data_IF_570574719241
#
_entry.id   IF_570574719241
#
_cell.length_a   1.000
_cell.length_b   1.000
_cell.length_c   1.000
_cell.angle_alpha   90.00
_cell.angle_beta   90.00
_cell.angle_gamma   90.00
#
_symmetry.space_group_name_H-M   'P 1'
#
loop_
_entity.id
_entity.type
_entity.pdbx_description
1 polymer ?
#
# COMPACT_ATOMS: atom_id res chain seq x y z
N UNK A 1 -58.13 -46.58 -5.88
CA UNK A 1 -57.23 -47.40 -5.91
C UNK A 1 -56.05 -46.52 -4.89
N UNK A 2 -55.92 -46.95 -3.61
CA UNK A 2 -55.11 -48.46 -3.24
C UNK A 2 -53.64 -48.38 -3.54
N UNK A 3 -52.09 -47.92 -3.40
CA UNK A 3 -51.87 -48.58 -1.64
C UNK A 3 -50.64 -47.31 -1.63
N UNK A 4 -50.22 -46.21 -0.44
CA UNK A 4 -49.41 -47.81 0.67
C UNK A 4 -49.06 -46.57 1.86
N UNK A 5 -48.90 -46.90 2.82
CA UNK A 5 -49.05 -46.48 4.29
C UNK A 5 -47.74 -47.18 4.49
N UNK A 6 -46.62 -47.05 5.40
CA UNK A 6 -45.59 -47.44 6.46
C UNK A 6 -44.90 -46.62 6.81
N UNK A 7 -45.06 -46.14 7.73
CA UNK A 7 -45.01 -46.24 9.65
C UNK A 7 -44.08 -46.70 10.24
N UNK A 8 -43.50 -46.12 11.24
CA UNK A 8 -42.30 -46.52 11.95
C UNK A 8 -41.43 -45.61 12.40
N UNK A 9 -41.95 -45.71 13.96
CA UNK A 9 -41.34 -44.82 15.24
C UNK A 9 -41.15 -45.44 16.28
N UNK A 10 -39.50 -44.86 16.39
CA UNK A 10 -38.81 -45.08 17.26
C UNK A 10 -37.32 -44.27 17.33
N UNK A 11 -37.64 -43.94 18.68
CA UNK A 11 -37.50 -43.49 20.14
C UNK A 11 -35.78 -43.69 19.85
N UNK A 12 -35.19 -42.69 20.49
CA UNK A 12 -33.88 -42.72 21.78
C UNK A 12 -33.45 -43.84 21.50
N UNK A 13 -31.74 -43.22 21.57
CA UNK A 13 -30.55 -43.38 22.29
C UNK A 13 -29.85 -42.40 22.61
N UNK A 14 -28.96 -41.62 23.34
CA UNK A 14 -28.16 -41.07 23.36
C UNK A 14 -26.99 -41.79 22.95
N UNK A 15 -26.02 -40.59 22.43
CA UNK A 15 -24.54 -40.62 22.50
C UNK A 15 -23.88 -39.51 22.69
N UNK A 16 -23.49 -39.03 23.90
CA UNK A 16 -22.73 -37.70 23.89
C UNK A 16 -21.17 -37.84 23.37
N UNK A 17 -21.23 -37.06 22.07
CA UNK A 17 -20.27 -37.03 21.57
C UNK A 17 -19.52 -35.54 22.05
N UNK A 18 -18.30 -35.64 23.00
CA UNK A 18 -17.47 -34.67 23.38
C UNK A 18 -16.62 -34.54 22.06
N UNK A 19 -16.55 -33.43 21.08
CA UNK A 19 -15.85 -33.43 20.09
C UNK A 19 -15.31 -32.44 20.50
N UNK A 20 -14.01 -32.53 21.13
CA UNK A 20 -13.00 -31.68 21.15
C UNK A 20 -13.11 -30.62 20.08
N UNK A 21 -13.29 -29.44 19.87
CA UNK A 21 -12.90 -28.55 18.99
C UNK A 21 -11.38 -28.11 19.08
N UNK A 22 -10.52 -28.84 18.29
CA UNK A 22 -9.10 -28.76 18.78
C UNK A 22 -8.56 -26.89 17.93
N UNK A 23 -8.71 -26.04 18.84
CA UNK A 23 -7.57 -24.75 18.30
C UNK A 23 -6.54 -24.61 17.66
N UNK A 24 -6.82 -24.99 16.18
CA UNK A 24 -5.40 -25.06 15.49
C UNK A 24 -5.38 -23.77 14.82
N UNK A 25 -4.83 -22.98 15.36
CA UNK A 25 -4.30 -21.62 14.94
C UNK A 25 -4.71 -21.08 13.48
N UNK A 26 -5.71 -19.63 13.67
CA UNK A 26 -5.22 -18.92 12.64
C UNK A 26 -3.78 -18.63 12.76
N UNK A 27 -3.31 -19.34 11.61
CA UNK A 27 -1.71 -18.64 11.13
C UNK A 27 -2.28 -17.85 10.26
N UNK A 28 -2.11 -16.24 11.17
CA UNK A 28 -1.52 -14.94 10.60
C UNK A 28 -0.52 -15.38 8.84
N UNK A 29 -1.19 -15.33 7.83
CA UNK A 29 -0.55 -15.07 6.63
C UNK A 29 -0.10 -13.77 6.65
N UNK A 30 1.14 -13.86 7.58
CA UNK A 30 1.99 -12.71 7.42
C UNK A 30 2.41 -12.66 5.63
N UNK A 31 1.51 -11.49 5.21
CA UNK A 31 1.84 -11.46 3.87
C UNK A 31 3.91 -11.11 3.67
N UNK A 32 4.04 -12.18 2.88
CA UNK A 32 5.11 -12.41 2.20
C UNK A 32 6.49 -10.87 2.65
N UNK A 33 6.75 -10.32 3.94
CA UNK A 33 7.57 -9.35 3.66
C UNK A 33 9.00 -10.49 3.97
N UNK A 34 9.92 -10.40 2.73
CA UNK A 34 11.07 -11.05 3.16
C UNK A 34 11.82 -10.34 4.43
N UNK A 35 12.39 -10.52 5.43
CA UNK A 35 12.82 -10.13 6.65
C UNK A 35 13.09 -9.05 6.67
N UNK A 36 12.82 -7.44 6.38
CA UNK A 36 13.34 -5.94 6.47
C UNK A 36 14.46 -6.43 7.20
N UNK A 37 14.64 -6.27 8.11
CA UNK A 37 15.51 -6.31 9.34
C UNK A 37 16.74 -6.88 8.46
N UNK A 38 16.52 -8.39 8.40
CA UNK A 38 17.41 -9.39 7.44
C UNK A 38 17.92 -8.65 6.57
N UNK A 39 16.99 -8.30 5.24
CA UNK A 39 17.49 -7.52 4.25
C UNK A 39 18.95 -5.77 4.91
N UNK A 40 17.90 -5.05 5.35
CA UNK A 40 18.75 -4.29 6.19
C UNK A 40 20.50 -4.54 6.57
N UNK A 41 20.58 -5.63 7.75
CA UNK A 41 21.37 -6.35 8.46
C UNK A 41 22.61 -6.68 6.95
N UNK A 42 21.98 -7.61 6.07
CA UNK A 42 22.74 -7.75 5.12
C UNK A 42 23.13 -6.81 3.95
N UNK A 43 22.64 -5.74 3.92
CA UNK A 43 22.86 -4.35 3.22
C UNK A 43 24.25 -3.68 4.08
N UNK A 44 24.16 -3.45 5.29
CA UNK A 44 25.16 -3.34 5.96
C UNK A 44 26.32 -3.59 5.89
N UNK A 45 25.94 -4.94 6.43
CA UNK A 45 27.50 -5.91 5.87
C UNK A 45 28.23 -5.87 4.91
N UNK A 46 27.36 -5.98 3.88
CA UNK A 46 27.63 -5.52 2.28
C UNK A 46 28.30 -4.19 1.88
N UNK A 47 27.84 -3.01 2.38
CA UNK A 47 28.23 -1.94 2.15
C UNK A 47 29.65 -1.93 3.53
N UNK A 48 29.56 -2.25 4.42
CA UNK A 48 31.18 -1.97 5.29
C UNK A 48 31.88 -2.71 4.73
N UNK A 49 31.63 -3.96 3.84
CA UNK A 49 32.82 -4.92 3.88
C UNK A 49 33.77 -4.83 2.28
N UNK A 50 32.75 -4.48 1.83
CA UNK A 50 32.73 -4.62 0.09
C UNK A 50 32.41 -2.96 -0.60
N UNK A 51 31.39 -2.57 -0.11
CA UNK A 51 31.28 -1.27 -0.74
C UNK A 51 32.32 0.26 0.09
N UNK A 52 32.69 -0.14 1.02
CA UNK A 52 33.19 1.25 1.39
C UNK A 52 34.89 0.62 0.76
N UNK A 53 35.10 -0.62 1.01
CA UNK A 53 36.62 -0.82 0.47
C UNK A 53 37.41 -0.39 -1.38
N UNK A 54 35.77 -0.73 -1.56
CA UNK A 54 35.64 -0.59 -3.22
C UNK A 54 35.91 1.46 -3.05
N UNK A 55 35.58 1.62 -2.62
CA UNK A 55 34.76 3.45 -2.60
C UNK A 55 36.28 3.82 -2.10
N UNK A 56 37.47 3.12 -1.53
CA UNK A 56 38.41 3.64 -1.44
C UNK A 56 39.53 3.90 -1.49
N UNK A 57 39.69 2.43 -2.46
CA UNK A 57 40.50 1.72 -3.89
C UNK A 57 40.57 3.40 -4.71
N UNK A 58 39.34 3.20 -5.25
CA UNK A 58 39.16 3.83 -6.53
C UNK A 58 38.58 5.24 -6.86
N UNK A 59 37.71 5.76 -5.72
CA UNK A 59 37.12 6.84 -5.39
C UNK A 59 37.52 8.08 -4.60
N UNK A 60 38.04 7.74 -3.57
CA UNK A 60 38.39 8.43 -2.58
C UNK A 60 38.75 9.86 -3.07
N UNK A 61 40.35 9.56 -3.68
CA UNK A 61 41.76 10.57 -4.71
C UNK A 61 40.66 11.31 -5.48
N UNK A 62 39.64 11.16 -6.06
CA UNK A 62 39.08 12.46 -6.56
C UNK A 62 37.39 13.00 -5.73
N UNK A 63 36.56 12.25 -4.95
CA UNK A 63 35.43 12.09 -4.73
C UNK A 63 35.42 12.04 -3.03
N UNK A 64 36.52 12.23 -2.39
CA UNK A 64 36.48 12.45 -1.10
C UNK A 64 36.67 13.85 -0.65
N UNK A 65 38.00 14.02 -0.04
CA UNK A 65 37.82 15.73 0.44
C UNK A 65 37.63 17.01 -0.38
N UNK A 66 37.99 16.36 -1.48
CA UNK A 66 37.33 17.01 -3.13
C UNK A 66 36.78 16.60 -3.64
N UNK A 67 35.56 16.91 -3.38
CA UNK A 67 34.37 16.89 -4.15
C UNK A 67 33.81 17.23 -5.50
N UNK A 68 34.92 16.68 -6.65
CA UNK A 68 34.60 16.90 -7.82
C UNK A 68 33.54 16.43 -7.89
N UNK A 69 32.65 17.74 -9.10
CA UNK A 69 31.28 17.31 -9.58
C UNK A 69 30.30 17.74 -8.57
N UNK A 70 30.98 18.12 -6.92
CA UNK A 70 29.72 17.98 -6.01
C UNK A 70 29.50 17.18 -5.62
N UNK A 71 30.50 15.54 -5.58
CA UNK A 71 30.61 14.40 -5.32
C UNK A 71 30.87 13.92 -4.16
N UNK A 72 30.80 13.95 -3.02
CA UNK A 72 31.50 13.74 -1.57
C UNK A 72 31.20 12.29 -0.96
N UNK A 73 32.01 11.10 -2.09
CA UNK A 73 31.65 9.70 -1.07
C UNK A 73 32.25 9.32 -0.36
N UNK A 74 33.52 9.90 0.69
CA UNK A 74 33.71 9.96 1.87
C UNK A 74 32.52 9.74 3.13
N UNK A 75 31.62 11.44 2.58
CA UNK A 75 30.82 11.26 3.84
C UNK A 75 30.06 10.37 3.58
N UNK A 76 29.65 10.08 2.63
CA UNK A 76 27.95 9.16 2.25
C UNK A 76 28.93 7.41 2.39
N UNK A 77 29.93 7.37 2.65
CA UNK A 77 30.42 5.81 3.11
C UNK A 77 30.42 6.20 4.97
N UNK A 78 30.32 7.29 5.10
CA UNK A 78 30.46 7.45 6.59
C UNK A 78 28.45 7.52 7.53
N UNK A 79 28.14 8.00 6.25
CA UNK A 79 26.56 8.22 6.01
C UNK A 79 25.82 7.61 5.63
N UNK A 80 25.74 6.29 5.15
CA UNK A 80 25.27 5.93 4.02
C UNK A 80 23.60 5.88 4.15
N UNK A 81 22.73 6.14 5.01
CA UNK A 81 21.46 6.17 4.63
C UNK A 81 21.12 7.55 4.93
N UNK A 82 22.32 8.63 4.40
CA UNK A 82 22.06 9.86 4.18
C UNK A 82 21.15 9.97 2.98
N UNK A 83 20.15 11.06 2.70
CA UNK A 83 20.00 11.87 1.13
C UNK A 83 20.81 11.74 0.59
N UNK A 84 21.64 12.99 0.75
CA UNK A 84 22.68 12.85 -0.30
C UNK A 84 23.59 11.50 -0.44
N UNK A 85 23.31 10.73 0.18
CA UNK A 85 24.53 9.35 -0.35
C UNK A 85 23.81 8.58 -1.06
N UNK A 86 22.67 8.38 -1.34
CA UNK A 86 21.76 7.68 -1.49
C UNK A 86 21.93 8.58 -3.18
N UNK A 87 21.70 9.66 -3.75
CA UNK A 87 22.08 10.58 -4.29
C UNK A 87 23.52 9.82 -5.22
N UNK A 88 24.71 10.12 -3.90
CA UNK A 88 25.68 9.96 -4.89
C UNK A 88 25.93 8.40 -5.23
N UNK A 89 25.54 7.40 -4.39
CA UNK A 89 25.81 6.35 -4.94
C UNK A 89 24.62 5.96 -6.26
N UNK A 90 23.97 6.34 -6.63
CA UNK A 90 22.89 6.28 -7.88
C UNK A 90 23.74 6.24 -9.10
N UNK A 91 24.38 7.83 -8.97
CA UNK A 91 25.06 8.55 -9.65
C UNK A 91 26.35 7.71 -10.05
N UNK A 92 27.49 7.40 -8.56
CA UNK A 92 28.30 6.48 -9.05
C UNK A 92 28.03 5.04 -9.64
N UNK A 93 27.11 4.21 -9.04
CA UNK A 93 26.40 3.01 -9.81
C UNK A 93 26.55 3.25 -11.09
N UNK A 94 25.81 4.12 -11.65
CA UNK A 94 25.51 4.90 -13.19
C UNK A 94 26.89 4.48 -14.01
N UNK A 95 27.86 5.53 -13.41
CA UNK A 95 29.42 5.98 -14.18
C UNK A 95 29.85 5.37 -14.00
N UNK A 96 30.29 4.14 -13.09
CA UNK A 96 30.59 3.06 -12.90
C UNK A 96 30.60 1.74 -13.99
N UNK A 97 29.39 1.54 -13.85
CA UNK A 97 28.35 0.66 -14.70
C UNK A 97 28.91 0.67 -16.33
N UNK A 98 28.91 2.31 -16.90
CA UNK A 98 29.15 2.78 -18.46
C UNK A 98 30.81 2.56 -18.49
N UNK A 99 31.68 2.51 -17.48
CA UNK A 99 33.44 2.94 -17.39
C UNK A 99 33.78 4.14 -17.45
N UNK A 100 32.94 5.24 -17.14
CA UNK A 100 33.22 6.53 -17.52
C UNK A 100 34.11 6.55 -16.02
N UNK A 101 33.92 6.32 -15.03
CA UNK A 101 34.30 6.38 -13.46
C UNK A 101 35.06 4.70 -13.20
N UNK A 102 36.53 4.96 -12.49
CA UNK A 102 37.19 6.03 -12.32
C UNK A 102 38.10 6.49 -14.09
N UNK A 103 37.90 7.62 -14.26
CA UNK A 103 38.52 8.57 -15.54
C UNK A 103 40.22 7.97 -15.85
N UNK A 104 39.96 7.69 -17.14
CA UNK A 104 41.37 6.79 -17.69
C UNK A 104 42.89 7.19 -17.40
N UNK A 105 42.56 8.65 -16.67
CA UNK A 105 44.16 9.28 -16.19
C UNK A 105 44.16 8.90 -14.55
N UNK A 106 43.35 8.24 -14.18
CA UNK A 106 42.73 7.42 -13.02
C UNK A 106 44.21 6.76 -12.53
N UNK A 107 44.64 7.06 -11.15
CA UNK A 107 46.26 5.35 -11.08
C UNK A 107 46.00 4.52 -10.61
N UNK A 108 44.44 4.18 -10.64
CA UNK A 108 43.82 2.75 -10.50
C UNK A 108 42.54 2.62 -10.96
N UNK A 109 42.30 1.64 -12.10
CA UNK A 109 41.42 1.03 -12.37
C UNK A 109 40.53 0.01 -11.69
N UNK A 110 39.61 -0.02 -11.75
CA UNK A 110 39.05 -1.37 -11.47
C UNK A 110 38.62 -2.64 -12.50
N UNK A 111 38.91 -3.70 -12.66
CA UNK A 111 38.27 -5.14 -13.19
C UNK A 111 37.29 -4.81 -14.08
N UNK A 112 36.65 -5.16 -14.84
CA UNK A 112 35.45 -5.53 -15.42
C UNK A 112 34.50 -6.41 -14.32
N UNK A 113 34.92 -7.77 -13.90
CA UNK A 113 34.25 -8.09 -12.82
C UNK A 113 34.39 -7.34 -11.87
N UNK A 114 35.28 -6.67 -10.71
CA UNK A 114 35.12 -5.76 -9.65
C UNK A 114 34.12 -4.63 -9.71
N UNK A 115 33.92 -3.89 -11.32
CA UNK A 115 32.82 -3.45 -12.20
C UNK A 115 31.88 -3.67 -11.30
N UNK A 116 31.43 -5.00 -12.30
CA UNK A 116 30.11 -5.70 -11.91
C UNK A 116 29.57 -6.16 -10.35
N UNK A 117 30.73 -6.50 -9.52
CA UNK A 117 30.85 -6.80 -8.26
C UNK A 117 30.01 -5.43 -7.39
N UNK A 118 30.94 -4.64 -7.89
CA UNK A 118 30.42 -2.82 -7.17
C UNK A 118 28.94 -2.87 -7.31
N UNK A 119 28.72 -2.97 -8.53
CA UNK A 119 27.30 -2.50 -8.77
C UNK A 119 26.14 -3.42 -8.22
N UNK A 120 26.28 -4.67 -8.20
CA UNK A 120 25.40 -5.85 -7.20
C UNK A 120 25.67 -5.53 -6.35
N UNK A 121 26.99 -4.84 -5.41
CA UNK A 121 26.53 -4.62 -4.14
C UNK A 121 26.14 -3.28 -3.51
N UNK A 122 26.64 -2.21 -4.15
CA UNK A 122 25.67 -1.08 -4.33
C UNK A 122 24.07 -1.31 -4.35
N UNK A 123 23.57 -2.28 -5.40
CA UNK A 123 22.44 -2.42 -5.75
C UNK A 123 21.78 -3.11 -4.07
N UNK A 124 21.99 -3.23 -3.13
CA UNK A 124 21.73 -3.52 -2.06
C UNK A 124 21.64 -1.80 -1.18
N UNK A 125 22.32 -1.05 -1.26
CA UNK A 125 22.08 0.21 -0.63
C UNK A 125 20.65 1.11 -0.31
N UNK A 126 19.83 0.39 -1.44
CA UNK A 126 18.46 0.58 -1.08
C UNK A 126 17.82 0.33 0.22
N UNK A 127 18.59 -0.83 0.95
CA UNK A 127 17.74 -1.42 2.43
C UNK A 127 18.43 -0.82 3.46
N UNK A 128 19.32 0.45 2.92
CA UNK A 128 19.59 1.05 4.16
C UNK A 128 19.09 2.56 4.77
N UNK A 129 18.59 2.98 3.54
CA UNK A 129 17.84 4.37 3.58
C UNK A 129 16.48 3.61 4.33
N UNK A 130 15.65 4.60 4.69
CA UNK A 130 13.69 4.69 5.54
C UNK A 130 13.35 4.00 4.03
N UNK A 131 11.90 3.46 3.76
CA UNK A 131 11.04 3.55 2.69
C UNK A 131 10.28 4.78 3.03
N UNK A 132 10.84 5.60 3.06
CA UNK A 132 10.26 7.14 2.85
C UNK A 132 9.83 7.61 1.51
N UNK A 133 8.99 7.58 1.09
CA UNK A 133 8.54 7.97 0.14
C UNK A 133 8.24 9.83 -0.19
N UNK A 134 8.14 10.37 1.11
CA UNK A 134 7.96 11.39 1.45
C UNK A 134 6.65 11.71 2.21
N UNK A 135 6.49 12.98 2.03
CA UNK A 135 5.00 13.09 2.64
C UNK A 135 3.93 13.10 1.00
N UNK A 136 2.87 12.69 1.42
CA UNK A 136 1.90 12.41 0.56
C UNK A 136 0.82 13.19 0.89
N UNK A 137 1.35 14.06 0.02
CA UNK A 137 0.23 15.61 -0.50
C UNK A 137 -1.51 14.67 -1.41
N UNK A 138 -2.49 15.07 -0.09
CA UNK A 138 -3.61 14.50 -0.69
C UNK A 138 -3.87 14.99 -2.06
N UNK A 139 -4.01 14.05 -2.93
CA UNK A 139 -3.99 14.74 -4.35
C UNK A 139 -5.61 14.24 -4.50
N UNK A 140 -6.39 15.25 -5.56
CA UNK A 140 -7.66 14.78 -5.90
C UNK A 140 -7.42 13.67 -7.48
N UNK A 141 -8.40 13.00 -7.12
CA UNK A 141 -8.56 11.82 -8.38
C UNK A 141 -8.97 12.68 -9.38
N UNK A 142 -8.24 11.81 -10.70
CA UNK A 142 -8.71 12.12 -11.64
C UNK A 142 -10.50 11.67 -12.05
N UNK A 143 -11.01 12.51 -13.20
CA UNK A 143 -12.06 11.96 -13.68
C UNK A 143 -12.57 9.99 -13.60
N UNK A 144 -11.39 9.95 -14.51
CA UNK A 144 -11.02 8.42 -15.01
C UNK A 144 -10.90 7.79 -13.57
N UNK A 145 -9.78 7.87 -12.63
CA UNK A 145 -9.80 7.74 -11.39
C UNK A 145 -11.33 7.09 -10.00
N UNK A 146 -11.77 8.47 -10.17
CA UNK A 146 -12.60 8.54 -9.57
C UNK A 146 -14.03 7.58 -10.24
N UNK A 147 -14.63 7.71 -11.10
CA UNK A 147 -15.33 6.62 -11.94
C UNK A 147 -14.82 5.35 -11.90
N UNK A 148 -13.91 5.01 -11.83
CA UNK A 148 -13.51 3.54 -11.36
C UNK A 148 -13.11 3.52 -10.13
N UNK A 149 -12.91 4.07 -9.35
CA UNK A 149 -13.44 3.81 -7.81
C UNK A 149 -14.57 3.73 -7.24
N UNK A 150 -15.62 4.53 -8.14
CA UNK A 150 -17.34 4.36 -7.76
C UNK A 150 -17.57 3.10 -8.14
N UNK A 151 -16.97 2.80 -9.46
CA UNK A 151 -17.55 1.21 -9.93
C UNK A 151 -16.81 0.26 -9.16
N UNK A 152 -15.18 0.14 -8.46
CA UNK A 152 -15.21 -0.82 -7.68
C UNK A 152 -15.80 -0.54 -6.45
N UNK A 153 -16.11 -0.02 -5.63
CA UNK A 153 -16.59 0.51 -4.44
C UNK A 153 -17.75 -0.01 -4.47
N UNK A 154 -18.76 0.62 -5.08
CA UNK A 154 -20.11 0.37 -5.27
C UNK A 154 -21.17 -0.47 -6.71
N UNK A 155 -19.85 -0.94 -7.32
CA UNK A 155 -20.64 -1.57 -8.43
C UNK A 155 -21.38 -0.68 -9.70
N UNK A 156 -21.26 0.82 -9.76
CA UNK A 156 -21.98 1.46 -10.39
C UNK A 156 -21.42 1.57 -11.80
N UNK A 157 -21.96 2.27 -12.91
CA UNK A 157 -21.24 2.29 -14.20
C UNK A 157 -20.74 3.56 -14.30
N UNK A 158 -19.35 3.65 -14.84
CA UNK A 158 -18.24 4.81 -14.80
C UNK A 158 -18.72 5.80 -15.28
N UNK A 159 -20.02 5.66 -16.32
CA UNK A 159 -20.18 6.54 -16.61
C UNK A 159 -20.95 7.81 -15.77
N UNK A 160 -21.31 7.81 -15.02
CA UNK A 160 -22.03 8.37 -13.49
C UNK A 160 -20.98 9.80 -13.22
N UNK A 161 -19.89 9.54 -13.97
CA UNK A 161 -18.74 10.65 -13.59
C UNK A 161 -18.81 11.70 -14.89
N UNK A 162 -19.19 11.07 -15.54
CA UNK A 162 -18.87 11.69 -17.35
C UNK A 162 -18.94 13.08 -17.01
N UNK A 163 -19.68 13.69 -16.22
CA UNK A 163 -20.30 15.25 -16.20
C UNK A 163 -19.38 16.11 -15.42
N UNK A 164 -18.27 15.11 -15.15
CA UNK A 164 -16.86 15.89 -14.61
C UNK A 164 -16.32 16.33 -15.99
N UNK A 165 -16.18 17.71 -15.75
CA UNK A 165 -14.74 18.24 -16.75
C UNK A 165 -13.30 17.09 -17.14
N UNK A 166 -12.97 16.93 -18.31
CA UNK A 166 -11.98 16.47 -18.69
C UNK A 166 -10.75 17.55 -17.57
N UNK A 167 -9.72 17.00 -17.44
CA UNK A 167 -8.28 17.58 -17.04
C UNK A 167 -7.65 17.81 -18.49
N UNK A 168 -7.03 18.98 -17.69
CA UNK A 168 -5.91 19.67 -18.54
C UNK A 168 -4.07 19.10 -18.29
N UNK A 169 -4.23 18.49 -19.72
CA UNK A 169 -2.36 17.73 -19.64
C UNK A 169 -1.68 18.84 -19.77
N UNK A 170 -0.93 18.88 -18.79
CA UNK A 170 0.59 19.70 -18.66
C UNK A 170 0.23 20.72 -17.57
N UNK A 171 -0.29 20.71 -16.78
CA UNK A 171 -0.32 21.92 -15.41
C UNK A 171 0.07 21.24 -14.07
N UNK A 172 0.59 19.72 -14.38
CA UNK A 172 0.91 18.75 -13.36
C UNK A 172 -0.44 17.91 -12.63
N UNK A 173 -0.29 17.24 -11.12
CA UNK A 173 -1.50 17.53 -10.67
C UNK A 173 -1.98 17.93 -9.72
N UNK A 174 -3.38 18.43 -9.80
CA UNK A 174 -4.18 19.67 -9.65
C UNK A 174 -4.37 19.39 -8.04
N UNK A 175 -4.45 19.90 -7.07
CA UNK A 175 -4.21 19.25 -5.47
C UNK A 175 -5.95 20.41 -5.06
N UNK A 176 -6.32 21.64 -6.31
CA UNK A 176 -7.52 22.34 -5.68
C UNK A 176 -8.84 21.63 -6.49
N UNK A 177 -9.75 22.46 -5.79
CA UNK A 177 -11.30 22.14 -6.17
C UNK A 177 -11.65 23.12 -5.94
N UNK A 178 -12.41 23.82 -7.13
CA UNK A 178 -13.05 24.91 -7.03
C UNK A 178 -15.03 24.42 -6.59
N UNK A 179 -15.62 25.81 -6.07
CA UNK A 179 -16.95 25.22 -5.33
C UNK A 179 -17.69 24.75 -6.04
N UNK A 180 -17.57 24.96 -7.76
CA UNK A 180 -18.44 24.01 -8.73
C UNK A 180 -18.69 22.89 -8.78
N UNK A 181 -17.21 22.35 -8.57
CA UNK A 181 -16.32 21.47 -8.75
C UNK A 181 -16.90 20.22 -7.80
N UNK A 182 -17.28 20.88 -6.13
CA UNK A 182 -17.57 20.28 -5.24
C UNK A 182 -18.41 19.94 -5.27
N UNK A 183 -19.06 20.78 -6.18
CA UNK A 183 -21.25 20.42 -6.02
C UNK A 183 -21.59 19.24 -7.60
N UNK A 184 -20.60 19.46 -8.10
CA UNK A 184 -20.76 18.56 -9.33
C UNK A 184 -20.21 16.95 -8.58
N UNK A 185 -19.41 17.29 -7.79
CA UNK A 185 -18.63 15.53 -6.97
C UNK A 185 -20.14 14.91 -5.87
N UNK A 186 -20.27 16.50 -5.29
CA UNK A 186 -21.77 15.81 -4.50
C UNK A 186 -23.06 15.12 -4.91
N UNK A 187 -23.27 16.22 -6.51
CA UNK A 187 -24.27 15.68 -7.48
C UNK A 187 -24.07 13.91 -7.79
N UNK A 188 -22.90 13.61 -8.01
CA UNK A 188 -22.64 12.32 -8.36
C UNK A 188 -22.45 11.46 -7.39
N UNK A 189 -22.23 11.70 -5.92
CA UNK A 189 -22.41 11.17 -4.94
C UNK A 189 -24.14 10.78 -4.40
N UNK A 190 -24.67 11.52 -4.31
CA UNK A 190 -26.06 11.98 -4.20
C UNK A 190 -26.58 10.78 -5.35
N UNK A 191 -26.47 10.77 -6.76
CA UNK A 191 -26.58 9.92 -7.86
C UNK A 191 -26.29 7.80 -7.42
N UNK A 192 -25.09 8.13 -7.25
CA UNK A 192 -24.65 6.67 -6.31
C UNK A 192 -25.29 6.58 -5.15
N UNK A 193 -25.73 7.00 -4.25
CA UNK A 193 -26.53 6.51 -3.11
C UNK A 193 -28.05 5.89 -3.55
N UNK A 194 -28.38 6.99 -4.60
CA UNK A 194 -29.77 6.72 -4.85
C UNK A 194 -30.01 5.21 -5.96
N UNK A 195 -28.47 4.55 -6.52
CA UNK A 195 -28.53 3.49 -6.94
C UNK A 195 -28.38 2.11 -5.88
N UNK A 196 -27.32 3.00 -5.18
CA UNK A 196 -27.13 2.00 -4.68
C UNK A 196 -28.07 1.63 -3.14
N UNK A 197 -28.44 2.64 -2.45
CA UNK A 197 -29.17 2.42 -1.05
C UNK A 197 -30.92 1.99 -1.96
N UNK A 198 -31.50 1.07 -0.82
CA UNK A 198 -32.70 0.75 -1.27
C UNK A 198 -33.99 2.07 -0.54
N UNK A 199 -35.16 2.75 -1.54
CA UNK A 199 -35.85 3.49 -0.74
C UNK A 199 -36.17 3.04 0.53
N UNK A 200 -36.60 3.85 1.69
CA UNK A 200 -36.99 3.59 2.69
C UNK A 200 -38.52 2.01 2.74
N UNK A 201 -38.35 0.97 3.36
CA UNK A 201 -39.10 0.09 3.53
C UNK A 201 -39.65 -0.52 2.39
N UNK A 202 -38.36 -0.48 1.48
CA UNK A 202 -38.08 -1.95 0.48
C UNK A 202 -36.75 -2.57 0.85
N UNK A 203 -36.58 -3.47 0.19
CA UNK A 203 -35.92 -4.48 0.43
C UNK A 203 -34.27 -4.08 0.10
N UNK A 204 -33.07 -4.42 0.87
CA UNK A 204 -31.65 -3.77 0.53
C UNK A 204 -31.56 -4.25 -0.31
N UNK A 205 -30.75 -3.38 -1.38
CA UNK A 205 -30.01 -3.74 -2.50
C UNK A 205 -28.98 -5.01 -2.51
N UNK A 206 -28.41 -5.57 -3.56
CA UNK A 206 -27.61 -6.00 -3.39
C UNK A 206 -26.54 -5.47 -3.05
N UNK A 207 -25.71 -4.42 -3.21
CA UNK A 207 -24.45 -3.25 -2.76
C UNK A 207 -24.74 -2.95 -1.32
N UNK A 208 -25.86 -2.53 -0.98
CA UNK A 208 -26.32 -2.66 0.35
C UNK A 208 -26.00 -3.53 1.29
N UNK A 209 -26.51 -4.90 1.29
CA UNK A 209 -25.89 -5.74 1.77
C UNK A 209 -24.56 -6.55 1.62
N UNK A 210 -23.58 -6.14 0.92
CA UNK A 210 -22.16 -6.13 0.11
C UNK A 210 -21.85 -5.38 1.45
N UNK A 211 -22.20 -4.21 1.84
CA UNK A 211 -21.38 -3.41 2.61
C UNK A 211 -21.78 -3.06 4.12
N UNK A 212 -22.75 -3.32 4.30
CA UNK A 212 -23.39 -3.44 5.42
C UNK A 212 -23.75 -4.92 6.31
N UNK A 213 -23.80 -5.96 5.54
CA UNK A 213 -24.13 -7.06 5.83
C UNK A 213 -25.44 -7.52 6.52
N UNK A 214 -26.15 -8.06 6.91
CA UNK A 214 -27.17 -8.55 7.83
C UNK A 214 -27.49 -6.95 8.88
N UNK A 215 -28.91 -6.93 9.07
CA UNK A 215 -29.50 -6.08 9.91
C UNK A 215 -29.15 -6.83 11.25
N UNK A 216 -28.61 -6.30 12.84
CA UNK A 216 -27.71 -6.64 13.74
C UNK A 216 -29.02 -7.25 14.47
N UNK A 217 -29.22 -8.03 15.05
CA UNK A 217 -30.06 -8.03 16.01
C UNK A 217 -30.57 -7.54 17.04
N UNK A 218 -31.50 -7.16 18.18
CA UNK A 218 -31.78 -6.26 18.50
C UNK A 218 -31.61 -6.08 19.87
N UNK A 219 -30.94 -7.15 20.44
CA UNK A 219 -29.99 -7.17 21.30
C UNK A 219 -28.02 -6.65 21.20
N UNK A 220 -27.74 -6.32 19.69
CA UNK A 220 -26.55 -6.15 19.53
C UNK A 220 -26.09 -4.86 19.75
N UNK A 221 -24.51 -4.73 20.57
CA UNK A 221 -24.35 -3.78 20.66
C UNK A 221 -24.12 -3.17 18.79
N UNK A 222 -24.93 -2.37 18.67
CA UNK A 222 -24.93 -1.61 17.43
C UNK A 222 -23.58 -0.53 17.08
N UNK A 223 -23.06 0.34 17.85
CA UNK A 223 -21.71 0.97 17.85
C UNK A 223 -20.33 -0.01 17.61
N UNK A 224 -20.23 -1.49 18.46
CA UNK A 224 -19.50 -2.23 17.64
C UNK A 224 -19.51 -3.17 16.68
N UNK A 225 -21.11 -3.12 16.22
CA UNK A 225 -21.49 -3.24 14.47
C UNK A 225 -21.11 -2.39 13.84
N UNK A 226 -21.30 -1.21 14.11
CA UNK A 226 -20.77 -0.44 13.08
C UNK A 226 -19.42 -0.04 13.08
N UNK A 227 -18.67 0.11 14.19
CA UNK A 227 -17.01 -0.06 14.25
C UNK A 227 -16.70 -0.98 13.22
N UNK A 228 -17.25 -2.58 13.08
CA UNK A 228 -16.67 -3.40 12.15
C UNK A 228 -17.06 -3.50 10.39
N UNK A 229 -18.37 -2.65 10.23
CA UNK A 229 -18.63 -2.39 9.01
C UNK A 229 -17.55 -1.33 8.38
N UNK A 230 -17.69 -0.23 9.18
CA UNK A 230 -16.61 1.42 9.31
C UNK A 230 -15.40 0.64 9.00
N UNK A 231 -14.73 -0.35 9.74
CA UNK A 231 -13.46 -1.01 9.29
C UNK A 231 -12.96 -1.69 8.13
N UNK A 232 -14.63 -2.38 7.35
CA UNK A 232 -14.46 -3.34 6.28
C UNK A 232 -14.41 -2.16 4.99
N UNK A 233 -14.94 -1.16 5.28
CA UNK A 233 -15.30 -0.15 4.17
C UNK A 233 -14.24 0.85 4.04
N UNK A 234 -13.64 1.23 5.12
CA UNK A 234 -12.24 1.87 5.09
C UNK A 234 -11.14 1.01 4.48
N UNK A 235 -11.28 -0.33 4.76
CA UNK A 235 -10.03 -1.35 4.05
C UNK A 235 -9.84 -0.72 2.50
N UNK A 236 -11.49 -1.04 2.25
CA UNK A 236 -11.94 -0.87 0.67
C UNK A 236 -11.37 0.55 0.02
N UNK A 237 -11.85 1.48 0.93
CA UNK A 237 -11.49 2.57 0.20
C UNK A 237 -10.23 3.37 0.95
N UNK A 238 -9.36 2.97 1.85
CA UNK A 238 -8.10 3.38 2.07
C UNK A 238 -7.21 2.33 1.20
N UNK A 239 -7.56 1.40 0.72
CA UNK A 239 -6.44 0.22 0.25
C UNK A 239 -5.23 -0.22 1.24
N UNK A 240 -5.78 0.06 2.46
CA UNK A 240 -5.01 -0.09 3.59
C UNK A 240 -6.05 -0.90 5.25
N UNK A 241 -5.20 -1.52 5.86
CA UNK A 241 -5.88 -1.34 7.34
C UNK A 241 -6.10 0.02 8.19
N UNK A 242 -7.45 0.80 7.96
CA UNK A 242 -7.30 1.73 9.09
C UNK A 242 -6.83 1.53 10.54
N UNK A 243 -6.57 2.79 10.80
CA UNK A 243 -6.03 3.05 12.13
C UNK A 243 -7.07 3.20 12.98
N UNK A 244 -7.27 2.71 14.40
CA UNK A 244 -8.21 3.05 15.42
C UNK A 244 -8.60 4.36 15.36
N UNK A 245 -8.20 5.58 15.39
CA UNK A 245 -8.01 7.03 15.57
C UNK A 245 -8.88 6.95 14.45
N UNK A 246 -9.10 6.96 13.00
CA UNK A 246 -9.42 7.05 11.40
C UNK A 246 -10.62 6.23 12.25
N UNK A 247 -11.13 4.95 12.21
CA UNK A 247 -12.47 4.55 13.07
C UNK A 247 -13.26 4.70 13.72
N UNK A 248 -12.40 6.29 14.71
CA UNK A 248 -13.24 6.70 15.87
C UNK A 248 -13.76 7.39 14.88
N UNK A 249 -13.52 8.47 14.25
CA UNK A 249 -14.06 9.19 13.10
C UNK A 249 -14.91 9.23 11.98
N UNK A 250 -15.06 7.35 11.95
CA UNK A 250 -15.67 7.32 11.25
C UNK A 250 -17.00 6.78 12.19
N UNK A 251 -16.97 5.99 13.37
CA UNK A 251 -17.73 6.26 13.86
C UNK A 251 -18.53 7.07 14.52
N UNK A 252 -17.87 8.56 15.06
CA UNK A 252 -18.00 9.57 15.27
C UNK A 252 -19.60 9.78 14.78
N UNK A 253 -19.69 9.53 13.35
CA UNK A 253 -20.57 9.88 12.10
C UNK A 253 -22.00 8.53 12.64
N UNK A 254 -21.74 8.20 12.89
CA UNK A 254 -23.05 7.34 13.76
C UNK A 254 -24.28 7.59 15.31
N UNK A 255 -22.97 8.62 15.89
CA UNK A 255 -23.24 9.09 17.20
C UNK A 255 -24.18 11.07 16.40
N UNK A 256 -24.26 11.07 15.23
CA UNK A 256 -25.32 11.87 14.88
C UNK A 256 -26.51 11.98 14.73
#
# INVERSE_FOLDING_TARGET
MNYCRLCGRFMVRGLFISTLISLTGFLAVDATGMDEAALRADAQKIFKEKVGPFVEKYCARCHGSRAKAGINLQSAVKNPSGESAILHFKKAAANVKVHDMPPEDAAKQPTDEERRQFVKWIGKHKYLAPRDPGAFVIRRLTKTEYANTLRDLYGVDPSIAESLPDEVVGEGFLNSISALQSEQFLGIANRVVAQVVAPEGKAPTAVQKRLFGEMPPKDADLRKTARDIARSLARDAYRRPATDAELDVLVDVYDL
#
